data_IF_015857022382
#
_entry.id   IF_015857022382
#
_cell.length_a   1.000
_cell.length_b   1.000
_cell.length_c   1.000
_cell.angle_alpha   90.00
_cell.angle_beta   90.00
_cell.angle_gamma   90.00
#
_symmetry.space_group_name_H-M   'P 1'
#
loop_
_entity.id
_entity.type
_entity.pdbx_description
1 polymer ?
#
# COMPACT_ATOMS: atom_id res chain seq x y z
N UNK A 1 21.92 -20.74 6.47
CA UNK A 1 20.23 -20.41 6.78
C UNK A 1 20.22 -20.31 5.40
N UNK A 2 18.92 -20.77 4.54
CA UNK A 2 18.71 -20.57 3.17
C UNK A 2 17.55 -19.76 3.35
N UNK A 3 17.27 -19.22 1.86
CA UNK A 3 16.21 -17.99 1.96
C UNK A 3 14.60 -18.78 2.89
N UNK A 4 14.34 -19.83 2.00
CA UNK A 4 12.92 -20.37 2.45
C UNK A 4 12.72 -20.62 3.89
N UNK A 5 14.53 -20.98 4.67
CA UNK A 5 13.99 -21.50 6.03
C UNK A 5 13.80 -19.78 6.84
N UNK A 6 14.37 -19.08 6.46
CA UNK A 6 13.92 -17.61 7.08
C UNK A 6 13.39 -17.45 6.96
N UNK A 7 12.20 -17.77 5.45
CA UNK A 7 10.65 -17.04 5.73
C UNK A 7 9.95 -18.40 6.27
N UNK A 8 10.18 -19.51 6.85
CA UNK A 8 9.37 -20.29 7.02
C UNK A 8 9.68 -20.03 9.03
N UNK A 9 10.45 -19.44 9.64
CA UNK A 9 10.93 -18.56 10.48
C UNK A 9 10.26 -17.25 10.96
N UNK A 10 9.95 -17.25 9.81
CA UNK A 10 8.61 -15.54 9.99
C UNK A 10 7.74 -15.54 9.71
N UNK A 11 7.40 -16.88 9.33
CA UNK A 11 5.50 -17.15 9.17
C UNK A 11 5.05 -16.86 7.97
N UNK A 12 5.96 -16.50 6.52
CA UNK A 12 5.50 -15.69 5.56
C UNK A 12 5.46 -16.66 4.50
N UNK A 13 4.16 -16.51 4.18
CA UNK A 13 3.82 -17.84 2.57
C UNK A 13 4.56 -16.93 1.63
N UNK A 14 4.49 -15.55 1.41
CA UNK A 14 5.03 -15.35 -0.06
C UNK A 14 5.07 -13.78 0.69
N UNK A 15 6.16 -12.62 -0.59
CA UNK A 15 6.31 -11.12 -0.37
C UNK A 15 6.30 -11.30 -1.64
N UNK A 16 5.41 -9.80 -2.23
CA UNK A 16 5.54 -8.96 -3.45
C UNK A 16 5.56 -7.91 -3.67
N UNK A 17 6.55 -7.73 -4.83
CA UNK A 17 7.06 -6.06 -4.99
C UNK A 17 5.81 -5.71 -5.75
N UNK A 18 4.86 -4.24 -4.86
CA UNK A 18 4.20 -3.45 -5.54
C UNK A 18 4.38 -2.20 -6.42
N UNK A 19 4.19 -2.19 -7.37
CA UNK A 19 4.61 -0.65 -7.82
C UNK A 19 6.08 -0.26 -8.10
N UNK A 20 6.52 -0.27 -9.50
CA UNK A 20 7.79 -0.49 -9.81
C UNK A 20 9.29 -0.83 -9.10
N UNK A 21 10.06 -0.30 -8.79
CA UNK A 21 11.38 -0.60 -7.84
C UNK A 21 10.92 0.05 -6.74
N UNK A 22 10.90 -0.27 -5.53
CA UNK A 22 10.31 -0.09 -4.35
C UNK A 22 8.92 0.72 -4.11
N UNK A 23 8.18 0.82 -4.62
CA UNK A 23 7.12 1.94 -3.93
C UNK A 23 6.39 0.83 -2.71
N UNK A 24 6.20 -0.54 -3.08
CA UNK A 24 5.45 -1.33 -1.62
C UNK A 24 5.73 -2.41 -2.09
N UNK A 25 6.19 -3.51 -0.57
CA UNK A 25 6.24 -4.91 -0.46
C UNK A 25 4.55 -5.13 0.66
N UNK A 26 4.03 -6.54 -0.37
CA UNK A 26 2.80 -7.24 -0.17
C UNK A 26 3.42 -8.61 0.43
N UNK A 27 3.03 -8.73 2.20
CA UNK A 27 3.61 -9.93 2.82
C UNK A 27 2.19 -10.45 3.66
N UNK A 28 2.24 -11.56 2.75
CA UNK A 28 1.45 -12.74 2.90
C UNK A 28 2.20 -14.35 4.39
N UNK A 29 1.12 -13.88 5.60
CA UNK A 29 1.76 -14.85 6.13
C UNK A 29 0.79 -16.18 6.55
N UNK A 30 1.36 -16.79 7.09
CA UNK A 30 0.49 -18.34 7.33
C UNK A 30 -0.70 -18.14 8.56
N UNK A 31 -1.03 -17.20 9.21
CA UNK A 31 -1.62 -16.68 10.11
C UNK A 31 -3.32 -16.06 9.11
N UNK A 32 -2.85 -16.21 7.89
CA UNK A 32 -4.13 -15.07 6.67
C UNK A 32 -4.02 -14.05 7.14
N UNK A 33 -2.57 -13.51 7.79
CA UNK A 33 -2.50 -11.68 7.66
C UNK A 33 -2.08 -11.48 6.44
N UNK A 34 -2.25 -10.41 5.89
CA UNK A 34 -1.43 -9.24 4.63
C UNK A 34 -1.14 -7.86 5.31
N UNK A 35 0.30 -8.03 5.03
CA UNK A 35 0.37 -6.15 5.38
C UNK A 35 1.22 -5.89 3.83
N UNK A 36 0.97 -4.34 4.27
CA UNK A 36 1.68 -3.94 2.37
C UNK A 36 2.01 -2.74 3.02
N UNK A 37 3.20 -2.38 2.88
CA UNK A 37 4.38 -1.61 3.64
C UNK A 37 4.60 -0.35 2.24
N UNK A 38 4.49 0.86 2.73
CA UNK A 38 5.64 1.64 1.78
C UNK A 38 6.66 1.66 2.13
N UNK A 39 7.71 1.51 1.20
CA UNK A 39 9.19 1.73 1.22
C UNK A 39 9.18 3.12 1.94
N UNK A 40 10.32 3.67 2.71
CA UNK A 40 10.52 4.91 3.51
C UNK A 40 11.23 5.56 2.61
N UNK A 41 11.35 6.63 2.56
CA UNK A 41 11.60 7.58 1.67
C UNK A 41 12.73 8.64 2.37
N UNK A 42 14.03 8.53 2.14
CA UNK A 42 15.00 9.76 2.46
C UNK A 42 14.73 11.03 1.97
N UNK A 43 14.73 12.20 3.14
CA UNK A 43 14.51 13.36 2.65
C UNK A 43 15.73 14.48 3.25
N UNK A 44 16.36 14.98 2.41
CA UNK A 44 17.30 15.55 2.32
C UNK A 44 16.75 16.63 3.35
N UNK A 45 17.58 16.78 5.02
CA UNK A 45 17.47 17.87 6.19
C UNK A 45 16.54 17.32 6.79
N UNK A 46 15.31 16.67 6.32
CA UNK A 46 14.34 16.06 7.11
C UNK A 46 14.75 14.76 8.42
N UNK A 47 15.53 13.58 6.93
CA UNK A 47 15.62 12.47 7.50
C UNK A 47 14.97 11.74 6.50
N UNK A 48 14.34 9.96 7.04
CA UNK A 48 13.82 8.82 6.65
C UNK A 48 12.54 9.23 7.06
N UNK A 49 11.12 9.65 5.68
CA UNK A 49 10.28 9.89 6.00
C UNK A 49 9.72 8.18 6.40
N UNK A 50 8.78 7.57 7.48
CA UNK A 50 8.07 6.22 7.44
C UNK A 50 7.10 6.57 6.17
N UNK A 51 7.40 5.43 5.89
CA UNK A 51 6.25 4.94 4.89
C UNK A 51 4.96 4.25 5.17
N UNK A 52 3.41 4.20 4.69
CA UNK A 52 2.55 4.26 5.41
C UNK A 52 2.61 2.44 5.48
N UNK A 53 1.97 2.07 6.25
CA UNK A 53 1.66 0.25 6.81
C UNK A 53 0.21 0.29 6.83
N UNK A 54 -0.41 -0.98 6.42
CA UNK A 54 -1.79 -1.64 6.28
C UNK A 54 -1.57 -2.56 6.90
N UNK A 55 -2.67 -3.33 7.61
CA UNK A 55 -2.64 -4.77 8.04
C UNK A 55 -4.24 -5.26 7.91
N UNK A 56 -4.17 -6.12 7.25
CA UNK A 56 -5.41 -6.81 6.97
C UNK A 56 -5.19 -8.23 8.30
N UNK A 57 -6.19 -8.36 8.57
CA UNK A 57 -5.73 -9.53 9.77
C UNK A 57 -6.67 -11.36 9.47
N UNK A 58 -7.24 -11.07 8.39
CA UNK A 58 -8.35 -12.35 7.74
C UNK A 58 -8.50 -11.78 5.94
N UNK A 59 -8.97 -13.36 5.82
CA UNK A 59 -9.29 -13.17 4.34
C UNK A 59 -10.84 -12.29 4.02
N UNK A 60 -11.46 -12.59 5.25
CA UNK A 60 -12.87 -11.38 4.87
C UNK A 60 -12.36 -9.64 5.00
N UNK A 61 -11.40 -9.11 6.02
CA UNK A 61 -10.51 -8.15 5.09
C UNK A 61 -10.08 -7.83 4.12
N UNK A 62 -9.45 -8.89 3.75
CA UNK A 62 -8.38 -8.69 2.26
C UNK A 62 -9.76 -8.73 0.97
N UNK A 63 -10.76 -9.92 1.10
CA UNK A 63 -12.37 -9.55 0.13
C UNK A 63 -12.75 -8.26 -0.03
N UNK A 64 -13.38 -7.66 1.39
CA UNK A 64 -13.49 -6.73 1.54
C UNK A 64 -13.08 -5.23 0.89
N UNK A 65 -11.55 -5.06 1.31
CA UNK A 65 -10.69 -3.85 0.31
C UNK A 65 -10.58 -4.46 -1.14
N UNK A 66 -10.63 -5.48 -1.02
CA UNK A 66 -10.57 -5.95 -2.82
C UNK A 66 -12.05 -4.85 -3.76
N UNK A 67 -12.65 -5.88 -2.98
CA UNK A 67 -14.24 -5.45 -3.42
C UNK A 67 -14.47 -3.65 -3.78
N UNK A 68 -14.10 -3.10 -2.75
CA UNK A 68 -14.11 -1.52 -2.05
C UNK A 68 -13.23 -0.70 -3.09
N UNK A 69 -11.82 -1.34 -3.52
CA UNK A 69 -10.95 -0.40 -4.80
C UNK A 69 -11.73 -1.35 -5.62
N UNK A 70 -12.40 -1.96 -6.28
CA UNK A 70 -13.02 -2.52 -7.34
C UNK A 70 -14.17 -1.77 -7.85
N UNK A 71 -15.29 -1.40 -6.65
CA UNK A 71 -16.16 -0.14 -6.64
C UNK A 71 -15.72 1.27 -7.01
N UNK A 72 -14.59 1.42 -6.66
CA UNK A 72 -13.91 3.18 -7.26
C UNK A 72 -14.24 3.38 -8.43
N UNK A 73 -15.40 3.93 -8.60
CA UNK A 73 -15.22 4.78 -10.28
C UNK A 73 -14.06 5.52 -10.27
N UNK A 74 -13.48 5.53 -11.70
CA UNK A 74 -12.54 6.63 -11.95
C UNK A 74 -13.08 7.64 -12.16
N UNK A 75 -12.19 8.85 -11.62
CA UNK A 75 -12.16 10.04 -11.44
C UNK A 75 -12.14 10.77 -12.88
N UNK A 76 -13.34 11.08 -13.67
CA UNK A 76 -13.23 12.00 -15.01
C UNK A 76 -12.52 13.06 -14.79
N UNK A 77 -11.37 12.96 -15.87
CA UNK A 77 -10.26 14.13 -15.77
C UNK A 77 -10.24 15.41 -15.83
N UNK A 78 -11.95 15.86 -16.37
CA UNK A 78 -12.41 16.77 -16.58
C UNK A 78 -12.98 17.79 -14.88
N UNK A 79 -13.32 16.97 -14.23
CA UNK A 79 -13.93 16.90 -12.82
C UNK A 79 -13.21 17.61 -12.04
N UNK A 80 -12.01 17.54 -11.68
CA UNK A 80 -11.06 18.02 -11.21
C UNK A 80 -10.61 19.22 -11.75
N UNK A 81 -10.64 19.67 -13.16
CA UNK A 81 -9.54 20.73 -13.06
C UNK A 81 -10.85 22.16 -12.74
N UNK A 82 -12.13 21.45 -12.35
CA UNK A 82 -13.16 23.04 -11.99
C UNK A 82 -13.23 23.13 -10.55
N UNK A 83 -12.65 21.77 -9.81
CA UNK A 83 -12.95 22.02 -8.47
C UNK A 83 -11.38 22.48 -8.07
N UNK A 84 -10.28 22.41 -8.67
CA UNK A 84 -9.27 23.05 -8.36
C UNK A 84 -9.02 24.54 -8.55
N UNK A 85 -9.80 25.18 -9.69
CA UNK A 85 -9.32 26.40 -9.93
C UNK A 85 -10.98 27.24 -8.94
N UNK A 86 -11.49 26.51 -8.55
CA UNK A 86 -12.52 26.61 -7.42
C UNK A 86 -11.84 27.60 -6.31
N UNK A 87 -11.51 26.56 -5.65
CA UNK A 87 -10.44 26.99 -4.47
C UNK A 87 -9.38 27.98 -4.42
N UNK A 88 -8.73 28.11 -5.94
CA UNK A 88 -7.74 29.27 -5.92
C UNK A 88 -8.32 30.68 -6.51
N UNK A 89 -9.51 30.80 -6.25
CA UNK A 89 -10.32 31.65 -6.86
C UNK A 89 -10.86 32.15 -5.70
N UNK A 90 -11.23 31.91 -4.77
CA UNK A 90 -11.62 31.97 -3.20
C UNK A 90 -10.75 32.55 -1.71
N UNK A 91 -8.85 32.21 -2.47
CA UNK A 91 -7.77 32.92 -1.92
C UNK A 91 -7.38 34.32 -2.19
#
# INVERSE_FOLDING_TARGET
MNVNERLICKEIVSNELLGGQFDRMATYKTDGTLRIEQTPEFKPGTGWIPGQTVVLQNWEEIVRLRDFLNSLEPLSVEQDMENIQRESAIA
#
